data_IF_766160211237
#
_entry.id   IF_766160211237
#
_cell.length_a   1.000
_cell.length_b   1.000
_cell.length_c   1.000
_cell.angle_alpha   90.00
_cell.angle_beta   90.00
_cell.angle_gamma   90.00
#
_symmetry.space_group_name_H-M   'P 1'
#
loop_
_entity.id
_entity.type
_entity.pdbx_description
1 polymer ?
#
# COMPACT_ATOMS: atom_id res chain seq x y z
N UNK A 1 -12.07 31.10 -20.24
CA UNK A 1 -12.64 30.29 -19.31
C UNK A 1 -13.66 29.11 -19.54
N UNK A 2 -14.06 28.67 -20.94
CA UNK A 2 -14.69 27.83 -20.93
C UNK A 2 -14.18 26.22 -21.21
N UNK A 3 -12.50 26.47 -21.86
CA UNK A 3 -12.15 24.88 -22.01
C UNK A 3 -11.89 23.77 -21.10
N UNK A 4 -12.14 24.18 -20.21
CA UNK A 4 -12.02 23.36 -18.85
C UNK A 4 -12.80 22.10 -18.52
N UNK A 5 -14.19 22.35 -18.57
CA UNK A 5 -14.39 21.13 -18.58
C UNK A 5 -14.98 20.51 -19.71
N UNK A 6 -14.75 20.97 -21.08
CA UNK A 6 -14.94 20.11 -22.07
C UNK A 6 -13.99 18.14 -22.29
N UNK A 7 -13.24 18.41 -21.82
CA UNK A 7 -12.38 17.09 -21.44
C UNK A 7 -13.23 16.47 -20.90
N UNK A 8 -13.22 16.67 -18.75
CA UNK A 8 -13.82 15.54 -18.49
C UNK A 8 -15.70 15.30 -19.08
N UNK A 9 -16.41 16.39 -20.05
CA UNK A 9 -17.44 16.12 -20.48
C UNK A 9 -17.57 15.02 -21.53
N UNK A 10 -16.75 15.20 -22.28
CA UNK A 10 -16.15 14.42 -23.71
C UNK A 10 -16.25 13.34 -22.80
N UNK A 11 -15.36 12.59 -21.80
CA UNK A 11 -14.83 11.40 -21.41
C UNK A 11 -16.22 10.56 -20.67
N UNK A 12 -16.90 11.35 -19.91
CA UNK A 12 -18.56 11.50 -19.33
C UNK A 12 -18.96 10.69 -20.75
N UNK A 13 -19.35 11.10 -21.39
CA UNK A 13 -20.08 10.70 -23.00
C UNK A 13 -20.06 9.80 -23.60
N UNK A 14 -18.60 9.61 -23.48
CA UNK A 14 -17.80 8.05 -24.18
C UNK A 14 -18.13 7.27 -23.73
N UNK A 15 -18.15 7.33 -22.25
CA UNK A 15 -18.45 6.46 -21.04
C UNK A 15 -19.68 5.97 -21.27
N UNK A 16 -20.48 6.62 -21.33
CA UNK A 16 -22.10 6.85 -21.21
C UNK A 16 -22.63 5.80 -22.67
N UNK A 17 -22.07 6.41 -23.72
CA UNK A 17 -21.73 5.82 -25.13
C UNK A 17 -21.36 4.55 -25.29
N UNK A 18 -20.40 3.93 -23.98
CA UNK A 18 -19.49 2.51 -24.38
C UNK A 18 -20.91 1.85 -23.37
N UNK A 19 -21.42 2.25 -22.59
CA UNK A 19 -22.08 1.31 -21.60
C UNK A 19 -23.84 1.13 -22.61
N UNK A 20 -24.08 2.44 -23.06
CA UNK A 20 -25.35 1.87 -24.39
C UNK A 20 -25.14 0.81 -25.19
N UNK A 21 -23.76 0.77 -25.93
CA UNK A 21 -23.46 0.19 -26.76
C UNK A 21 -23.33 -1.21 -26.59
N UNK A 22 -22.62 -1.57 -25.32
CA UNK A 22 -22.90 -2.87 -23.88
C UNK A 22 -24.11 -3.52 -23.87
N UNK A 23 -24.86 -2.57 -24.00
CA UNK A 23 -26.61 -3.00 -23.42
C UNK A 23 -26.62 -3.09 -22.12
N UNK A 24 -25.46 -2.44 -21.49
CA UNK A 24 -25.66 -2.65 -19.89
C UNK A 24 -24.97 -3.78 -19.21
N UNK A 25 -24.82 -4.75 -19.93
CA UNK A 25 -24.13 -6.20 -19.07
C UNK A 25 -22.93 -6.42 -19.32
N UNK A 26 -22.15 -5.40 -19.31
CA UNK A 26 -20.50 -5.75 -19.14
C UNK A 26 -20.37 -3.57 -18.21
N UNK A 27 -20.84 -3.00 -18.63
CA UNK A 27 -20.75 -1.61 -18.41
C UNK A 27 -21.64 -0.21 -17.79
N UNK A 28 -21.55 -0.08 -16.62
CA UNK A 28 -22.37 0.60 -16.23
C UNK A 28 -22.25 1.76 -16.30
N UNK A 29 -22.95 2.75 -17.00
CA UNK A 29 -23.22 3.91 -17.53
C UNK A 29 -23.08 5.47 -16.43
N UNK A 30 -22.52 6.36 -16.38
CA UNK A 30 -22.69 7.42 -15.38
C UNK A 30 -24.24 7.73 -14.76
N UNK A 31 -25.15 7.39 -15.87
CA UNK A 31 -26.39 7.48 -15.34
C UNK A 31 -26.82 6.23 -14.32
N UNK A 32 -26.75 5.26 -14.63
CA UNK A 32 -27.29 4.35 -13.97
C UNK A 32 -26.35 3.85 -12.38
N UNK A 33 -25.37 4.56 -12.68
CA UNK A 33 -24.93 4.74 -11.31
C UNK A 33 -25.50 5.50 -10.67
N UNK A 34 -25.95 6.82 -11.26
CA UNK A 34 -26.41 7.37 -10.42
C UNK A 34 -28.07 7.76 -9.49
N UNK A 35 -28.74 6.88 -10.51
CA UNK A 35 -30.07 6.18 -11.04
C UNK A 35 -29.79 5.16 -9.06
N UNK A 36 -28.59 4.25 -9.41
CA UNK A 36 -28.94 3.27 -8.22
C UNK A 36 -27.86 3.66 -6.83
N UNK A 37 -26.87 4.91 -6.59
CA UNK A 37 -26.98 5.68 -5.41
C UNK A 37 -27.98 6.57 -5.58
N UNK A 38 -28.92 6.84 -5.70
CA UNK A 38 -29.65 7.88 -5.70
C UNK A 38 -30.48 7.07 -4.57
N UNK A 39 -31.05 5.66 -5.42
CA UNK A 39 -32.09 4.39 -4.37
C UNK A 39 -31.48 3.94 -3.33
N UNK A 40 -30.17 3.92 -3.40
CA UNK A 40 -29.53 3.46 -2.14
C UNK A 40 -28.56 3.93 -1.34
N UNK A 41 -28.95 5.29 -1.48
CA UNK A 41 -27.69 6.26 -0.82
C UNK A 41 -27.02 6.00 1.02
N UNK A 42 -28.72 5.50 1.36
CA UNK A 42 -28.26 4.98 2.86
C UNK A 42 -27.51 3.74 2.68
N UNK A 43 -27.58 2.87 2.05
CA UNK A 43 -26.45 1.41 1.84
C UNK A 43 -25.03 2.14 1.74
N UNK A 44 -24.96 3.07 0.72
CA UNK A 44 -23.72 3.21 0.26
C UNK A 44 -22.90 4.26 0.90
N UNK A 45 -23.54 4.99 1.81
CA UNK A 45 -23.25 5.96 3.21
C UNK A 45 -22.88 5.35 4.14
N UNK A 46 -23.88 4.32 4.48
CA UNK A 46 -22.78 3.26 5.68
C UNK A 46 -21.86 2.48 5.16
N UNK A 47 -21.63 2.03 3.88
CA UNK A 47 -20.73 0.75 3.86
C UNK A 47 -19.52 1.89 3.99
N UNK A 48 -19.54 2.84 3.04
CA UNK A 48 -18.88 4.08 3.19
C UNK A 48 -18.06 4.42 4.42
N UNK A 49 -18.92 4.66 5.50
CA UNK A 49 -18.48 5.15 6.64
C UNK A 49 -17.49 4.03 7.70
N UNK A 50 -17.84 2.88 7.16
CA UNK A 50 -17.57 1.60 7.76
C UNK A 50 -16.08 1.23 6.73
N UNK A 51 -15.39 1.92 5.73
CA UNK A 51 -14.79 1.68 5.07
C UNK A 51 -13.63 2.44 5.45
N UNK A 52 -13.98 3.86 5.41
CA UNK A 52 -12.91 5.15 5.78
C UNK A 52 -12.93 5.41 7.08
N UNK A 53 -13.52 4.20 8.18
CA UNK A 53 -13.39 4.43 9.18
C UNK A 53 -12.27 3.38 9.53
N UNK A 54 -11.93 2.42 9.22
CA UNK A 54 -11.03 1.43 9.12
C UNK A 54 -10.34 1.73 8.79
N UNK A 55 -10.10 2.62 7.26
CA UNK A 55 -8.94 3.21 6.35
C UNK A 55 -8.20 4.26 7.15
N UNK A 56 -8.80 4.86 8.26
CA UNK A 56 -8.76 6.18 8.82
C UNK A 56 -7.29 5.40 10.07
N UNK A 57 -7.86 4.97 11.07
CA UNK A 57 -7.14 3.78 12.12
C UNK A 57 -5.88 3.04 11.36
N UNK A 58 -5.92 2.63 10.05
CA UNK A 58 -5.09 2.15 9.32
C UNK A 58 -3.88 3.20 8.74
N UNK A 59 -4.42 4.21 8.07
CA UNK A 59 -3.27 5.32 8.01
C UNK A 59 -3.21 5.93 8.99
N UNK A 60 -3.72 5.95 9.82
CA UNK A 60 -2.70 6.23 11.66
C UNK A 60 -1.45 5.73 11.96
N UNK A 61 -2.16 4.07 11.90
CA UNK A 61 -1.10 3.25 12.31
C UNK A 61 0.06 3.12 11.83
N UNK A 62 -0.49 2.77 10.17
CA UNK A 62 0.81 2.56 8.93
C UNK A 62 1.50 3.88 8.66
N UNK A 63 1.00 4.56 9.48
CA UNK A 63 2.03 6.08 9.03
C UNK A 63 3.16 6.81 10.60
N UNK A 64 2.05 5.92 11.50
CA UNK A 64 2.92 6.11 12.68
C UNK A 64 4.14 5.26 12.81
N UNK A 65 3.63 3.70 12.20
CA UNK A 65 5.26 2.66 12.28
C UNK A 65 6.56 3.14 11.15
N UNK A 66 6.15 3.59 10.46
CA UNK A 66 6.49 4.20 8.94
C UNK A 66 7.51 5.75 9.70
N UNK A 67 7.13 6.04 10.56
CA UNK A 67 7.49 7.08 11.37
C UNK A 67 8.48 7.06 12.04
N UNK A 68 8.30 5.39 12.82
CA UNK A 68 9.12 4.73 13.97
C UNK A 68 9.89 4.25 13.46
N UNK A 69 10.08 3.26 11.65
CA UNK A 69 11.01 2.72 11.74
C UNK A 69 11.92 3.54 10.89
N UNK A 70 11.23 4.78 10.12
CA UNK A 70 12.45 5.83 9.53
C UNK A 70 12.96 6.06 10.85
N UNK A 71 12.48 6.76 11.90
CA UNK A 71 13.75 7.31 13.02
C UNK A 71 15.15 6.46 12.93
N UNK A 72 14.98 4.99 12.98
CA UNK A 72 15.53 3.94 13.20
C UNK A 72 17.51 4.72 12.71
N UNK A 73 17.16 4.10 11.36
CA UNK A 73 18.37 4.80 10.20
C UNK A 73 18.64 6.46 10.42
N UNK A 74 17.30 6.62 10.84
CA UNK A 74 17.48 8.46 11.00
C UNK A 74 19.01 8.35 12.28
N UNK A 75 18.66 7.66 13.16
CA UNK A 75 19.48 7.36 14.66
C UNK A 75 20.74 6.82 14.65
N UNK A 76 20.79 5.72 13.24
CA UNK A 76 21.39 4.95 13.17
C UNK A 76 21.62 4.46 11.88
N UNK A 77 22.78 5.03 11.02
CA UNK A 77 22.56 5.27 9.78
C UNK A 77 23.12 3.65 8.89
N UNK A 78 23.76 2.74 9.61
CA UNK A 78 24.07 1.86 9.31
C UNK A 78 23.04 0.71 9.24
N UNK A 79 21.77 1.04 10.23
CA UNK A 79 20.29 0.33 9.75
C UNK A 79 19.92 0.37 8.91
N UNK A 80 20.12 0.81 8.08
CA UNK A 80 19.35 1.64 6.75
C UNK A 80 18.68 0.25 5.35
N UNK A 81 20.00 -0.51 5.31
CA UNK A 81 19.74 -1.34 4.47
C UNK A 81 19.04 -2.43 5.38
N UNK A 82 19.02 -2.58 6.55
CA UNK A 82 17.87 -3.94 7.01
C UNK A 82 16.55 -3.12 7.09
N UNK A 83 16.86 -2.03 7.87
CA UNK A 83 15.27 -1.48 7.77
C UNK A 83 14.52 -1.65 6.17
N UNK A 84 14.92 -0.84 5.63
CA UNK A 84 14.40 -0.93 4.76
C UNK A 84 13.79 -2.19 2.98
N UNK A 85 15.14 -2.97 3.75
CA UNK A 85 14.77 -4.61 3.29
C UNK A 85 13.87 -5.01 4.13
N UNK A 86 13.98 -5.09 5.24
CA UNK A 86 13.13 -6.01 5.98
C UNK A 86 10.85 -5.06 5.65
N UNK A 87 11.39 -3.77 5.34
CA UNK A 87 9.93 -3.30 5.12
C UNK A 87 9.82 -3.93 4.13
N UNK A 88 10.38 -3.78 2.93
CA UNK A 88 10.41 -4.63 1.54
C UNK A 88 9.59 -5.71 1.57
N UNK A 89 10.55 -6.61 2.39
CA UNK A 89 9.90 -8.11 2.81
C UNK A 89 8.39 -8.23 3.17
N UNK A 90 8.04 -7.37 4.21
CA UNK A 90 7.08 -7.51 5.14
C UNK A 90 5.68 -6.66 3.54
N UNK A 91 6.15 -5.61 2.76
CA UNK A 91 5.09 -4.91 1.77
C UNK A 91 5.04 -6.10 0.62
N UNK A 92 6.24 -7.22 0.49
CA UNK A 92 5.69 -8.16 -0.68
C UNK A 92 4.86 -9.06 -0.37
N UNK A 93 4.48 -9.44 0.90
CA UNK A 93 3.42 -10.09 1.38
C UNK A 93 1.90 -9.52 0.69
N UNK A 94 1.40 -10.65 0.15
CA UNK A 94 0.09 -10.08 -0.70
C UNK A 94 -1.01 -9.88 0.56
N UNK A 95 -1.37 -9.00 0.62
CA UNK A 95 -2.15 -8.50 1.21
C UNK A 95 -3.82 -9.57 1.05
N UNK A 96 -4.26 -10.06 0.06
CA UNK A 96 -5.59 -10.92 0.11
C UNK A 96 -5.23 -12.27 0.56
N UNK A 97 -3.28 -12.51 0.74
CA UNK A 97 -2.91 -14.13 1.29
C UNK A 97 -3.15 -13.38 2.83
N UNK A 98 -2.81 -12.24 3.31
CA UNK A 98 -2.69 -12.18 4.70
C UNK A 98 -3.88 -11.78 5.40
N UNK A 99 -5.09 -11.67 4.58
CA UNK A 99 -6.14 -11.10 5.22
C UNK A 99 -7.02 -12.50 6.42
N UNK A 100 -7.57 -13.42 5.24
CA UNK A 100 -7.50 -14.61 6.17
C UNK A 100 -6.73 -15.12 7.27
N UNK A 101 -5.81 -14.87 7.29
CA UNK A 101 -4.76 -15.22 8.43
C UNK A 101 -5.08 -14.12 9.53
N UNK A 102 -4.99 -12.96 8.84
CA UNK A 102 -5.40 -11.82 10.33
C UNK A 102 -6.87 -12.26 10.73
N UNK A 103 -7.61 -12.93 9.82
CA UNK A 103 -8.72 -12.84 10.65
C UNK A 103 -9.06 -14.41 11.71
N UNK A 104 -8.61 -15.28 11.59
CA UNK A 104 -7.74 -16.13 12.40
C UNK A 104 -7.44 -15.67 13.43
N UNK A 105 -6.00 -14.90 13.63
CA UNK A 105 -5.49 -14.26 14.80
C UNK A 105 -6.32 -13.21 15.46
N UNK A 106 -6.67 -12.51 14.88
CA UNK A 106 -7.64 -11.28 15.42
C UNK A 106 -9.06 -11.85 15.63
N UNK A 107 -9.61 -12.63 15.36
CA UNK A 107 -11.05 -12.92 15.26
C UNK A 107 -12.30 -11.80 14.28
N UNK A 108 -13.65 -12.08 15.08
CA UNK A 108 -14.43 -11.32 14.61
C UNK A 108 -14.42 -9.75 14.73
N UNK A 109 -14.44 -8.64 14.06
CA UNK A 109 -14.17 -7.18 14.37
C UNK A 109 -13.55 -6.92 13.11
N UNK A 110 -13.25 -5.27 13.21
CA UNK A 110 -12.53 -4.44 12.40
C UNK A 110 -10.80 -4.86 12.18
N UNK A 111 -10.39 -5.73 13.30
CA UNK A 111 -8.79 -4.86 13.34
C UNK A 111 -8.48 -5.95 12.26
N UNK A 112 -8.68 -7.11 11.37
CA UNK A 112 -8.02 -7.44 10.17
C UNK A 112 -7.82 -6.48 9.31
N UNK A 113 -9.13 -5.69 9.10
CA UNK A 113 -8.85 -4.64 7.95
C UNK A 113 -7.95 -3.45 8.19
N UNK A 114 -7.79 -2.68 9.37
CA UNK A 114 -7.50 -1.76 9.87
C UNK A 114 -5.47 -2.16 9.53
N UNK A 115 -5.33 -3.44 10.28
CA UNK A 115 -4.05 -4.16 10.14
C UNK A 115 -3.78 -3.79 8.38
N UNK A 116 -4.73 -4.53 7.52
CA UNK A 116 -4.65 -4.52 6.07
C UNK A 116 -4.38 -3.26 5.44
N UNK A 117 -5.25 -1.97 6.04
CA UNK A 117 -5.00 -0.90 5.70
C UNK A 117 -3.66 -0.73 6.30
N UNK A 118 -3.04 -0.67 7.38
CA UNK A 118 -1.45 0.02 7.80
C UNK A 118 -0.77 -0.94 7.32
N UNK A 119 -0.87 -2.21 6.39
CA UNK A 119 0.39 -2.65 5.81
C UNK A 119 0.36 -2.02 4.44
N UNK A 120 -0.82 -1.82 4.01
CA UNK A 120 -0.47 -0.90 2.55
C UNK A 120 -0.24 0.41 2.48
N UNK A 121 -0.16 1.07 3.92
CA UNK A 121 0.27 2.22 4.25
C UNK A 121 1.82 2.40 4.72
N UNK A 122 2.13 1.93 5.47
CA UNK A 122 3.30 2.12 5.94
C UNK A 122 4.61 2.09 4.85
N UNK A 123 4.79 1.13 3.85
CA UNK A 123 6.26 1.14 2.97
C UNK A 123 5.37 2.34 2.03
N UNK A 124 4.27 3.11 1.39
CA UNK A 124 4.57 3.80 0.81
C UNK A 124 4.66 5.24 1.27
N UNK A 125 4.44 5.39 2.61
CA UNK A 125 5.37 6.41 3.69
C UNK A 125 6.83 6.04 3.93
N UNK A 126 7.01 5.21 4.32
CA UNK A 126 8.74 5.00 5.13
C UNK A 126 9.56 5.30 3.73
N UNK A 127 9.20 4.90 2.14
CA UNK A 127 10.34 4.77 1.55
C UNK A 127 10.23 6.67 1.29
N UNK A 128 9.31 7.48 1.21
CA UNK A 128 9.79 9.21 0.72
C UNK A 128 10.39 9.34 2.01
N UNK A 129 9.45 8.92 3.05
CA UNK A 129 9.99 9.43 4.46
C UNK A 129 12.09 9.33 4.42
N UNK A 130 12.48 8.15 3.93
CA UNK A 130 13.70 7.87 4.16
C UNK A 130 14.74 8.50 3.12
N UNK A 131 14.50 8.54 1.87
CA UNK A 131 14.44 9.56 1.26
C UNK A 131 14.91 10.68 1.68
N UNK A 132 13.73 11.76 2.06
CA UNK A 132 14.16 13.12 2.48
C UNK A 132 14.45 13.10 4.05
N UNK A 133 15.05 12.34 4.65
CA UNK A 133 15.87 12.21 5.82
C UNK A 133 17.44 12.65 5.25
N UNK A 134 17.85 11.92 4.31
CA UNK A 134 18.81 11.95 3.46
C UNK A 134 18.50 13.03 2.21
N UNK A 135 18.24 14.04 1.81
CA UNK A 135 17.84 15.02 1.13
C UNK A 135 18.43 16.02 1.86
N UNK A 136 18.90 16.35 2.92
CA UNK A 136 19.38 17.27 3.36
C UNK A 136 21.12 17.61 2.84
N UNK A 137 21.26 18.82 2.13
CA UNK A 137 22.70 19.26 1.98
C UNK A 137 23.95 19.02 3.28
N UNK A 138 24.96 18.37 2.81
CA UNK A 138 26.26 18.24 3.66
C UNK A 138 26.47 19.28 4.30
N UNK A 139 26.56 21.12 3.74
CA UNK A 139 26.57 22.20 4.31
C UNK A 139 25.81 22.33 5.55
N UNK A 140 24.19 22.23 5.46
CA UNK A 140 23.31 21.93 6.63
C UNK A 140 24.29 21.48 7.93
N UNK A 141 24.29 20.41 7.46
CA UNK A 141 25.24 19.22 9.11
C UNK A 141 26.38 19.83 9.42
N UNK A 142 27.27 20.44 8.52
CA UNK A 142 28.47 21.24 8.71
C UNK A 142 28.56 22.61 9.73
N UNK A 143 26.99 23.19 9.03
CA UNK A 143 26.57 24.33 9.99
C UNK A 143 26.12 24.08 11.29
N UNK A 144 25.16 22.96 11.49
CA UNK A 144 24.90 22.34 13.15
C UNK A 144 26.53 22.06 13.49
N UNK A 145 26.98 21.58 13.38
CA UNK A 145 28.70 20.83 13.84
C UNK A 145 29.34 22.35 13.97
N UNK A 146 29.60 23.08 13.05
CA UNK A 146 30.25 24.58 13.36
C UNK A 146 29.91 25.12 15.03
N UNK A 147 28.17 25.24 15.46
CA UNK A 147 27.92 25.40 16.71
C UNK A 147 27.82 24.77 17.53
N UNK A 148 29.09 23.66 17.29
CA UNK A 148 29.13 22.51 18.51
C UNK A 148 27.99 21.75 18.80
N UNK A 149 27.14 21.69 18.09
CA UNK A 149 25.48 20.91 18.13
C UNK A 149 25.63 19.28 17.66
N UNK A 150 25.26 18.45 18.45
CA UNK A 150 25.47 17.10 18.50
C UNK A 150 24.37 16.40 17.54
N UNK A 151 24.13 15.18 17.21
CA UNK A 151 23.22 14.59 16.23
C UNK A 151 22.21 14.66 16.37
N UNK A 152 21.57 14.72 17.65
CA UNK A 152 19.97 15.06 17.99
C UNK A 152 19.31 16.82 17.50
N UNK A 153 20.82 17.21 17.30
CA UNK A 153 20.31 19.26 16.90
C UNK A 153 20.47 18.71 15.16
N UNK A 154 21.41 17.93 14.50
CA UNK A 154 21.13 17.66 13.14
C UNK A 154 19.63 16.99 12.88
N UNK A 155 19.09 16.03 13.77
CA UNK A 155 18.20 15.03 13.45
C UNK A 155 16.83 16.14 13.26
N UNK A 156 16.76 17.36 14.49
CA UNK A 156 15.72 18.14 14.34
C UNK A 156 15.44 19.41 13.42
N UNK A 157 17.25 19.91 13.50
CA UNK A 157 16.79 21.28 12.50
C UNK A 157 17.10 21.07 11.06
N UNK A 158 17.91 19.67 10.73
CA UNK A 158 18.61 19.40 9.35
C UNK A 158 17.56 18.71 8.74
N UNK A 159 17.70 16.78 9.43
CA UNK A 159 16.72 15.95 9.16
C UNK A 159 15.07 16.24 8.47
N UNK A 160 14.73 16.40 9.92
CA UNK A 160 13.21 16.49 9.84
C UNK A 160 12.69 17.66 9.14
N UNK A 161 13.24 18.68 9.00
CA UNK A 161 12.85 19.62 8.29
C UNK A 161 13.11 19.34 6.64
N UNK A 162 14.01 18.65 5.97
CA UNK A 162 14.51 18.57 4.74
C UNK A 162 12.77 17.30 4.18
N UNK A 163 13.02 16.47 5.50
CA UNK A 163 12.22 15.47 5.66
C UNK A 163 10.62 15.92 5.03
N UNK A 164 10.16 16.62 5.39
CA UNK A 164 8.48 17.08 5.89
C UNK A 164 7.92 16.93 4.44
N UNK A 165 8.58 17.75 3.37
CA UNK A 165 7.63 17.59 1.93
C UNK A 165 7.67 16.15 1.76
N UNK A 166 8.80 15.47 1.80
CA UNK A 166 8.58 13.73 1.52
C UNK A 166 7.78 12.89 2.01
N UNK A 167 7.28 13.35 3.30
CA UNK A 167 6.81 12.77 4.50
C UNK A 167 5.48 13.71 3.64
N UNK A 168 4.57 14.73 3.45
CA UNK A 168 3.37 15.05 2.66
C UNK A 168 3.33 14.21 1.79
N UNK A 169 4.28 14.07 0.71
CA UNK A 169 4.15 13.24 -0.63
C UNK A 169 3.76 11.73 -0.34
N UNK A 170 4.46 11.48 0.54
CA UNK A 170 4.32 9.81 1.20
C UNK A 170 2.76 9.68 1.63
N UNK A 171 2.15 10.74 2.26
CA UNK A 171 0.94 10.51 3.08
C UNK A 171 0.27 10.80 2.40
N UNK A 172 0.09 11.87 0.80
CA UNK A 172 -0.74 11.68 -0.07
C UNK A 172 -1.08 10.27 -0.82
N UNK A 173 0.06 9.52 -1.20
CA UNK A 173 -0.34 8.20 -1.57
C UNK A 173 -0.78 7.60 -0.83
N UNK A 174 -0.47 7.48 0.97
CA UNK A 174 -0.88 6.55 1.68
C UNK A 174 -2.13 6.37 1.64
N UNK A 175 -2.97 7.76 1.83
CA UNK A 175 -4.28 7.92 1.73
C UNK A 175 -5.11 7.25 0.97
N UNK A 176 -4.95 6.78 -0.24
CA UNK A 176 -5.64 6.17 -1.22
C UNK A 176 -5.73 4.37 -0.96
N UNK A 177 -4.37 4.43 -0.44
CA UNK A 177 -3.70 2.83 -0.60
C UNK A 177 -4.47 2.40 0.55
N UNK A 178 -4.71 3.43 2.31
CA UNK A 178 -5.50 2.97 2.94
C UNK A 178 -7.12 2.07 2.67
N UNK A 179 -7.76 3.02 1.72
CA UNK A 179 -8.71 2.71 1.39
C UNK A 179 -8.93 1.12 0.82
N UNK A 180 -7.91 1.33 0.10
CA UNK A 180 -7.47 -0.20 -0.53
C UNK A 180 -7.23 -1.05 0.49
N UNK A 181 -6.77 -0.62 0.86
CA UNK A 181 -6.23 -1.99 2.07
C UNK A 181 -7.05 -2.49 2.80
N UNK A 182 -8.33 -1.41 3.31
CA UNK A 182 -9.04 -1.74 4.15
C UNK A 182 -9.91 -2.75 3.51
N UNK A 183 -10.87 -2.01 2.22
CA UNK A 183 -11.47 -2.95 1.29
C UNK A 183 -11.24 -4.39 1.16
N UNK A 184 -9.50 -4.22 0.74
CA UNK A 184 -9.18 -5.92 0.54
C UNK A 184 -9.33 -6.61 2.50
N UNK A 185 -9.19 -6.02 3.63
CA UNK A 185 -9.26 -6.83 4.95
C UNK A 185 -11.15 -7.04 4.80
N UNK A 186 -11.63 -6.52 3.99
CA UNK A 186 -13.31 -6.39 3.81
C UNK A 186 -14.00 -7.49 3.47
N UNK A 187 -12.99 -8.22 2.28
CA UNK A 187 -12.81 -9.00 1.42
C UNK A 187 -13.01 -10.32 2.49
N UNK A 188 -12.27 -10.48 3.35
CA UNK A 188 -12.24 -11.67 4.45
C UNK A 188 -13.08 -12.21 5.42
N UNK A 189 -14.49 -11.31 5.20
CA UNK A 189 -15.28 -11.83 6.03
C UNK A 189 -15.62 -11.11 7.00
N UNK A 190 -16.20 -9.62 6.50
CA UNK A 190 -16.89 -8.70 7.55
C UNK A 190 -18.10 -8.47 7.26
N UNK A 191 -19.03 -7.96 8.40
CA UNK A 191 -20.31 -7.75 7.75
C UNK A 191 -20.65 -6.16 6.88
N UNK A 192 -19.62 -5.51 7.08
CA UNK A 192 -19.92 -4.11 6.51
C UNK A 192 -19.05 -3.35 5.73
N UNK A 193 -18.88 -2.66 4.79
CA UNK A 193 -17.81 -1.49 3.81
C UNK A 193 -17.95 -1.93 2.19
N UNK A 194 -17.49 -1.05 1.44
CA UNK A 194 -17.59 -1.15 0.47
C UNK A 194 -17.02 -2.45 -0.12
N UNK A 195 -16.06 -3.08 0.23
CA UNK A 195 -15.47 -3.98 -0.08
C UNK A 195 -16.14 -5.45 -0.06
N UNK A 196 -17.26 -5.68 0.75
CA UNK A 196 -18.54 -6.57 1.39
C UNK A 196 -19.06 -6.32 0.26
N UNK A 197 -19.92 -4.84 -0.22
CA UNK A 197 -20.50 -4.88 -0.88
C UNK A 197 -20.44 -5.00 -2.73
N UNK A 198 -18.66 -5.26 -2.78
CA UNK A 198 -18.23 -5.76 -3.86
C UNK A 198 -18.49 -7.16 -4.30
N UNK A 199 -18.00 -7.89 -3.55
CA UNK A 199 -18.20 -9.43 -3.45
C UNK A 199 -19.41 -9.24 -3.14
N UNK A 200 -20.43 -9.08 -2.93
CA UNK A 200 -21.75 -9.25 -2.76
C UNK A 200 -22.09 -8.77 -4.10
N UNK A 201 -22.41 -7.77 -4.93
CA UNK A 201 -22.52 -7.53 -6.34
C UNK A 201 -21.76 -8.03 -7.49
N UNK A 202 -20.75 -8.35 -7.19
CA UNK A 202 -19.95 -9.29 -7.72
C UNK A 202 -21.07 -10.94 -7.99
N UNK A 203 -21.29 -11.66 -6.70
CA UNK A 203 -21.76 -13.16 -6.73
C UNK A 203 -23.32 -12.30 -7.56
N UNK A 204 -23.85 -11.51 -6.81
CA UNK A 204 -25.57 -11.41 -7.67
C UNK A 204 -25.53 -10.72 -9.01
N UNK A 205 -24.19 -10.58 -9.67
CA UNK A 205 -24.30 -9.65 -11.02
C UNK A 205 -24.96 -8.62 -11.80
N UNK A 206 -25.17 -7.68 -10.11
CA UNK A 206 -25.47 -6.73 -9.87
C UNK A 206 -24.32 -5.86 -10.70
N UNK A 207 -24.24 -5.19 -12.17
CA UNK A 207 -23.16 -5.02 -12.57
C UNK A 207 -23.56 -2.81 -12.08
N UNK A 208 -25.24 -2.70 -12.04
CA UNK A 208 -24.97 -1.38 -11.87
C UNK A 208 -24.38 -1.10 -10.59
N UNK A 209 -24.55 -1.53 -9.50
CA UNK A 209 -24.60 -1.80 -8.26
C UNK A 209 -23.02 -1.69 -8.03
N UNK A 210 -21.96 -2.98 -8.24
CA UNK A 210 -20.93 -3.38 -8.31
C UNK A 210 -20.10 -1.71 -8.94
N UNK A 211 -20.62 -1.25 -9.93
CA UNK A 211 -19.93 0.02 -10.91
C UNK A 211 -20.24 1.75 -9.83
N UNK A 212 -21.17 1.68 -9.06
CA UNK A 212 -21.69 2.20 -7.96
C UNK A 212 -20.83 2.63 -6.70
N UNK A 213 -20.59 1.05 -6.08
CA UNK A 213 -19.76 1.44 -5.16
C UNK A 213 -17.93 1.19 -6.11
N UNK A 214 -17.71 0.81 -6.91
CA UNK A 214 -16.93 0.90 -6.94
C UNK A 214 -16.00 3.00 -7.58
N UNK A 215 -17.32 3.32 -8.33
CA UNK A 215 -17.54 5.04 -8.13
C UNK A 215 -17.16 5.16 -6.92
N UNK A 216 -18.01 5.17 -5.63
CA UNK A 216 -17.75 5.73 -4.42
C UNK A 216 -16.53 5.49 -3.93
N UNK A 217 -15.66 4.35 -4.35
CA UNK A 217 -14.48 3.77 -3.64
C UNK A 217 -13.41 4.82 -4.41
N UNK A 218 -13.59 5.05 -5.79
CA UNK A 218 -12.70 6.04 -6.57
C UNK A 218 -12.67 7.09 -6.26
N UNK A 219 -14.11 7.69 -6.03
CA UNK A 219 -14.36 9.10 -5.54
C UNK A 219 -13.59 9.51 -4.05
N UNK A 220 -13.87 8.41 -2.95
CA UNK A 220 -13.41 8.82 -1.77
C UNK A 220 -11.79 8.56 -1.20
N UNK A 221 -10.89 7.97 -2.58
CA UNK A 221 -9.42 7.55 -2.43
C UNK A 221 -9.18 9.14 -3.28
N UNK A 222 -9.84 9.22 -4.08
CA UNK A 222 -9.68 10.79 -4.80
C UNK A 222 -9.60 11.80 -3.60
N UNK A 223 -10.47 12.09 -3.31
CA UNK A 223 -11.34 12.80 -1.95
C UNK A 223 -9.98 12.73 -0.71
N UNK A 224 -9.82 11.84 -0.23
CA UNK A 224 -8.55 11.37 0.64
C UNK A 224 -7.15 12.21 0.53
N UNK A 225 -6.69 11.34 -1.00
CA UNK A 225 -5.53 12.21 -1.39
C UNK A 225 -5.41 13.75 -2.07
N UNK A 226 -6.81 14.38 -2.21
CA UNK A 226 -6.63 15.73 -2.53
C UNK A 226 -6.61 16.76 -1.35
N UNK A 227 -7.51 16.00 -0.07
CA UNK A 227 -7.72 16.23 1.16
C UNK A 227 -6.15 16.52 1.77
N UNK A 228 -5.20 15.45 1.78
CA UNK A 228 -3.89 15.33 2.38
C UNK A 228 -3.11 16.47 1.58
N UNK A 229 -3.40 16.38 0.37
CA UNK A 229 -2.42 17.64 -0.74
C UNK A 229 -2.62 18.59 -0.20
N UNK A 230 -3.99 19.20 -0.13
CA UNK A 230 -4.22 20.67 0.36
C UNK A 230 -4.21 21.04 1.97
N UNK A 231 -3.89 20.07 2.85
CA UNK A 231 -3.64 19.85 4.29
C UNK A 231 -2.02 20.40 4.34
N UNK A 232 -1.61 19.36 2.79
CA UNK A 232 0.06 19.59 2.86
C UNK A 232 0.50 21.24 2.67
N UNK A 233 -0.23 21.54 1.77
CA UNK A 233 0.03 22.40 1.13
C UNK A 233 -0.68 24.20 2.07
N UNK A 234 -0.80 23.78 2.73
CA UNK A 234 -1.48 24.64 3.96
C UNK A 234 -0.54 24.37 5.48
N UNK A 235 0.27 23.20 5.37
CA UNK A 235 1.06 23.36 6.59
C UNK A 235 2.58 23.76 6.28
N UNK A 236 2.84 23.62 4.67
CA UNK A 236 4.04 23.33 3.85
C UNK A 236 3.97 24.43 2.85
N UNK A 237 3.99 26.23 2.57
CA UNK A 237 3.28 27.00 1.84
C UNK A 237 4.88 27.19 0.79
N UNK A 238 5.97 26.84 1.31
CA UNK A 238 7.21 27.17 0.51
C UNK A 238 8.03 25.60 0.73
N UNK A 239 7.63 24.72 0.28
CA UNK A 239 8.14 23.86 0.38
C UNK A 239 10.06 23.53 -0.42
N UNK A 240 10.56 23.12 0.44
CA UNK A 240 12.22 23.11 0.06
C UNK A 240 12.43 22.59 -1.60
N UNK A 241 13.17 23.38 -2.44
CA UNK A 241 13.64 22.58 -3.45
C UNK A 241 13.48 21.20 -2.92
N UNK A 242 13.07 19.90 -3.97
CA UNK A 242 13.57 18.65 -3.90
C UNK A 242 14.84 18.48 -4.44
N UNK A 243 16.07 18.31 -3.79
CA UNK A 243 17.54 18.21 -4.10
C UNK A 243 17.54 16.40 -4.31
N UNK A 244 17.42 16.35 -5.67
CA UNK A 244 18.53 14.76 -6.02
C UNK A 244 19.38 14.92 -5.30
N UNK A 245 19.95 14.18 -3.93
CA UNK A 245 20.75 14.04 -3.83
C UNK A 245 21.73 13.17 -4.43
N UNK A 246 22.96 13.53 -5.43
CA UNK A 246 23.43 12.74 -6.44
C UNK A 246 23.68 10.98 -5.63
N UNK A 247 23.42 10.47 -6.05
CA UNK A 247 23.90 8.73 -5.85
C UNK A 247 25.35 8.68 -5.77
N UNK A 248 25.23 8.49 -4.58
CA UNK A 248 26.53 8.02 -4.15
C UNK A 248 27.70 7.42 -5.05
N UNK A 249 28.72 7.26 -5.21
CA UNK A 249 29.70 6.51 -6.44
C UNK A 249 29.96 5.77 -4.95
N UNK A 250 30.01 4.51 -5.17
CA UNK A 250 30.13 3.38 -4.15
C UNK A 250 29.26 2.95 -3.32
N UNK A 251 28.48 1.85 -3.70
CA UNK A 251 28.01 0.88 -3.47
C UNK A 251 28.37 -0.21 -2.45
N UNK A 252 27.66 -0.64 -1.40
CA UNK A 252 28.65 -1.65 -0.86
C UNK A 252 28.46 -3.11 -1.66
N UNK A 253 29.73 -3.97 -1.54
CA UNK A 253 30.24 -4.64 -2.19
C UNK A 253 29.32 -5.80 -2.13
N UNK A 254 29.66 -7.02 -3.10
CA UNK A 254 28.50 -7.63 -3.55
C UNK A 254 28.46 -8.12 -2.44
N UNK A 255 29.84 -9.00 -1.71
CA UNK A 255 29.82 -10.10 -0.54
C UNK A 255 28.91 -9.41 1.12
N UNK A 256 28.88 -7.71 1.04
CA UNK A 256 27.79 -7.54 2.00
C UNK A 256 26.65 -7.42 1.67
N UNK A 257 26.16 -7.12 0.41
CA UNK A 257 24.79 -7.35 -0.21
C UNK A 257 24.32 -8.66 0.56
N UNK A 258 25.10 -9.70 -0.65
CA UNK A 258 24.73 -11.16 -0.13
C UNK A 258 24.56 -11.47 1.65
N UNK A 259 25.45 -11.06 2.59
CA UNK A 259 25.26 -11.11 3.82
C UNK A 259 24.09 -10.55 4.51
N UNK A 260 24.01 -9.07 3.90
CA UNK A 260 22.98 -8.62 4.30
C UNK A 260 21.24 -9.23 3.45
N UNK A 261 21.72 -9.78 2.79
CA UNK A 261 20.21 -10.60 1.91
C UNK A 261 20.14 -11.31 3.09
N UNK A 262 21.10 -12.20 3.45
CA UNK A 262 21.09 -13.32 4.19
C UNK A 262 20.52 -13.36 5.68
N UNK A 263 20.95 -12.10 6.04
CA UNK A 263 20.75 -11.68 7.16
C UNK A 263 19.19 -11.58 7.26
N UNK A 264 18.68 -10.53 6.26
CA UNK A 264 17.70 -10.26 6.24
C UNK A 264 16.32 -11.52 6.26
N UNK A 265 16.65 -12.28 5.47
CA UNK A 265 16.13 -13.81 5.40
C UNK A 265 16.43 -14.57 6.62
N UNK A 266 17.21 -14.59 7.49
CA UNK A 266 17.34 -14.76 9.22
C UNK A 266 16.51 -14.28 9.46
N UNK A 267 16.15 -13.16 9.88
CA UNK A 267 16.23 -12.48 10.59
C UNK A 267 14.04 -12.45 10.15
N UNK A 268 13.49 -12.95 8.91
CA UNK A 268 12.33 -13.40 8.51
C UNK A 268 11.89 -14.33 9.17
N UNK A 269 12.48 -15.38 8.81
CA UNK A 269 12.43 -16.53 9.61
C UNK A 269 12.22 -16.60 10.72
N UNK A 270 13.10 -16.01 11.53
CA UNK A 270 13.03 -15.75 13.33
C UNK A 270 11.86 -14.88 13.72
N UNK A 271 11.54 -14.26 12.87
CA UNK A 271 10.49 -13.32 13.46
C UNK A 271 9.23 -14.24 13.18
N UNK A 272 9.22 -15.16 12.02
CA UNK A 272 7.96 -15.89 11.90
C UNK A 272 7.84 -16.31 13.00
N UNK A 273 9.05 -17.51 13.16
CA UNK A 273 8.57 -18.85 14.21
C UNK A 273 8.57 -17.90 15.31
N UNK A 274 9.41 -17.07 15.61
CA UNK A 274 9.18 -16.08 16.91
C UNK A 274 7.29 -16.28 17.71
N UNK A 275 7.09 -15.33 16.26
CA UNK A 275 6.16 -14.79 16.49
C UNK A 275 4.62 -16.05 16.16
N UNK A 276 5.09 -17.14 15.87
CA UNK A 276 4.17 -18.45 15.70
C UNK A 276 4.28 -19.18 17.25
N UNK A 277 5.35 -19.40 18.09
CA UNK A 277 5.71 -19.70 19.02
C UNK A 277 5.02 -18.66 20.27
N UNK A 278 5.29 -17.29 20.49
CA UNK A 278 4.55 -16.12 21.25
C UNK A 278 3.47 -15.91 21.36
N UNK A 279 2.50 -16.00 20.60
CA UNK A 279 1.45 -16.36 20.12
C UNK A 279 0.31 -17.87 20.86
N UNK A 280 1.18 -18.30 21.14
CA UNK A 280 0.77 -20.10 21.51
C UNK A 280 0.04 -20.64 20.33
N UNK A 281 0.46 -20.52 18.66
CA UNK A 281 -0.65 -20.92 17.59
C UNK A 281 -0.41 -22.58 17.65
N UNK A 282 -1.71 -23.37 17.27
CA UNK A 282 -1.80 -24.50 16.64
C UNK A 282 -0.77 -24.72 15.60
N UNK A 283 0.23 -25.64 15.61
CA UNK A 283 1.11 -26.11 14.75
C UNK A 283 -0.24 -26.64 13.15
N UNK A 284 -1.08 -27.04 13.56
CA UNK A 284 -1.99 -27.43 12.50
C UNK A 284 -2.69 -26.79 11.39
N UNK A 285 -2.96 -25.13 11.88
CA UNK A 285 -2.67 -23.55 11.67
C UNK A 285 -1.93 -23.07 11.21
N UNK A 286 -0.84 -22.93 12.09
CA UNK A 286 0.16 -22.16 11.86
C UNK A 286 1.55 -22.75 11.66
N UNK A 287 1.54 -22.85 10.53
CA UNK A 287 2.96 -24.01 10.02
C UNK A 287 4.20 -23.25 10.48
N UNK A 288 4.71 -23.47 11.14
CA UNK A 288 6.40 -23.08 11.12
C UNK A 288 7.12 -22.60 9.71
N UNK A 289 8.38 -22.07 9.47
CA UNK A 289 9.12 -22.49 8.32
C UNK A 289 9.66 -23.69 8.40
N UNK A 290 9.90 -24.54 9.25
CA UNK A 290 10.83 -26.15 8.76
C UNK A 290 9.57 -27.14 8.06
N UNK A 291 8.11 -26.56 8.95
CA UNK A 291 7.25 -27.27 8.42
C UNK A 291 6.98 -27.06 7.14
N UNK A 292 7.01 -25.70 6.15
CA UNK A 292 6.41 -25.28 5.10
C UNK A 292 7.72 -26.12 4.23
N UNK A 293 8.89 -26.25 4.74
CA UNK A 293 10.18 -26.51 4.22
C UNK A 293 10.48 -28.40 4.16
N UNK A 294 9.77 -28.73 4.99
CA UNK A 294 9.66 -30.28 5.18
C UNK A 294 8.06 -30.80 3.96
N UNK A 295 7.37 -29.70 3.93
CA UNK A 295 6.08 -30.38 3.41
C UNK A 295 6.47 -29.80 1.49
N UNK A 296 7.53 -28.79 0.95
CA UNK A 296 7.74 -28.73 0.06
C UNK A 296 8.94 -29.79 -0.71
N UNK A 297 10.22 -29.94 0.52
CA UNK A 297 10.85 -30.68 0.11
C UNK A 297 11.03 -32.34 -0.07
N UNK A 298 10.74 -32.57 1.45
CA UNK A 298 10.89 -33.99 2.09
C UNK A 298 9.47 -34.85 2.00
N UNK A 299 8.57 -34.16 2.13
CA UNK A 299 7.56 -34.95 2.29
C UNK A 299 7.06 -35.99 1.60
N UNK A 300 6.19 -37.01 1.54
CA UNK A 300 6.16 -37.79 0.86
C UNK A 300 5.48 -37.05 -0.52
N UNK A 301 4.20 -36.76 -0.18
CA UNK A 301 3.41 -35.61 -1.18
C UNK A 301 4.37 -34.64 -2.19
N UNK A 302 5.90 -34.08 -1.43
CA UNK A 302 6.77 -32.76 -2.02
C UNK A 302 6.60 -32.77 -3.52
N UNK A 303 6.88 -33.42 -4.23
CA UNK A 303 6.64 -33.41 -5.57
C UNK A 303 5.52 -33.22 -6.24
N UNK A 304 4.33 -33.61 -5.87
CA UNK A 304 2.94 -33.24 -6.22
C UNK A 304 2.67 -31.87 -5.63
N UNK A 305 2.81 -31.31 -4.64
CA UNK A 305 3.13 -30.25 -3.65
C UNK A 305 3.44 -29.01 -4.99
N UNK A 306 5.00 -29.58 -5.15
CA UNK A 306 5.54 -28.58 -5.97
C UNK A 306 5.20 -28.48 -7.60
N UNK A 307 4.74 -29.51 -7.86
CA UNK A 307 3.93 -29.54 -9.01
C UNK A 307 2.65 -28.77 -9.12
N UNK A 308 1.81 -28.40 -8.23
CA UNK A 308 0.73 -27.80 -7.89
C UNK A 308 1.14 -25.83 -7.42
N UNK A 309 1.74 -26.21 -6.73
CA UNK A 309 2.73 -24.43 -6.59
C UNK A 309 3.17 -23.96 -7.47
N UNK A 310 3.87 -25.06 -8.68
CA UNK A 310 4.49 -24.05 -9.74
C UNK A 310 3.35 -24.10 -10.79
N UNK A 311 2.53 -24.95 -11.28
CA UNK A 311 0.96 -24.72 -11.70
C UNK A 311 0.28 -23.03 -11.35
N UNK A 312 0.10 -22.73 -10.22
CA UNK A 312 -0.44 -21.93 -9.76
C UNK A 312 0.42 -20.67 -10.22
N UNK A 313 1.68 -20.50 -9.42
CA UNK A 313 2.60 -19.63 -10.11
C UNK A 313 3.48 -19.34 -11.21
N UNK A 314 2.77 -19.98 -12.36
CA UNK A 314 2.69 -20.15 -13.94
C UNK A 314 1.29 -19.45 -14.30
N UNK A 315 0.22 -19.83 -13.80
CA UNK A 315 -1.12 -19.38 -14.30
C UNK A 315 -0.98 -17.69 -13.34
N UNK A 316 -0.71 -17.34 -12.22
CA UNK A 316 -0.14 -15.93 -11.85
C UNK A 316 0.08 -15.32 -12.95
N UNK A 317 1.89 -15.68 -12.97
CA UNK A 317 2.52 -14.99 -13.88
C UNK A 317 2.01 -14.66 -15.43
N UNK A 318 1.42 -15.80 -16.25
CA UNK A 318 0.89 -15.84 -16.99
C UNK A 318 -0.38 -14.53 -17.38
N UNK A 319 -0.99 -14.43 -16.15
CA UNK A 319 -1.96 -13.27 -16.10
C UNK A 319 -1.12 -11.78 -16.01
N UNK A 320 -0.28 -12.10 -15.31
CA UNK A 320 0.26 -10.39 -14.58
C UNK A 320 0.79 -10.14 -15.39
N UNK A 321 1.97 -10.68 -16.33
CA UNK A 321 2.92 -10.09 -17.51
C UNK A 321 2.36 -9.39 -18.49
N UNK A 322 1.49 -10.01 -19.02
CA UNK A 322 0.45 -8.98 -20.24
C UNK A 322 -0.07 -7.76 -20.08
N UNK A 323 -0.20 -7.57 -18.56
CA UNK A 323 -0.66 -6.25 -17.79
C UNK A 323 -0.11 -5.64 -17.25
N UNK A 324 1.26 -6.12 -16.79
CA UNK A 324 2.32 -5.14 -16.41
C UNK A 324 2.88 -4.43 -17.92
N UNK A 325 3.20 -5.58 -18.76
CA UNK A 325 4.04 -4.95 -20.23
C UNK A 325 2.65 -3.78 -20.67
N UNK A 326 1.53 -4.01 -20.74
CA UNK A 326 0.46 -2.98 -21.22
C UNK A 326 0.62 -2.08 -20.24
N UNK A 327 0.72 -1.69 -18.92
CA UNK A 327 0.93 -1.01 -18.42
C UNK A 327 2.20 -0.12 -18.53
N UNK A 328 2.75 -0.69 -19.05
CA UNK A 328 4.20 0.36 -18.95
C UNK A 328 4.34 0.93 -20.16
N UNK A 329 3.81 -0.21 -21.36
CA UNK A 329 3.50 0.81 -22.71
C UNK A 329 2.82 2.12 -22.41
N UNK A 330 1.75 1.73 -21.86
CA UNK A 330 0.83 3.14 -21.71
C UNK A 330 1.76 4.24 -20.62
N UNK A 331 2.10 4.15 -19.84
CA UNK A 331 2.50 4.90 -19.00
C UNK A 331 3.78 5.93 -19.59
N UNK A 332 4.71 4.62 -20.25
CA UNK A 332 5.63 5.24 -21.00
C UNK A 332 4.85 6.01 -22.03
N UNK A 333 3.96 6.20 -22.86
CA UNK A 333 3.27 6.54 -23.69
C UNK A 333 2.41 8.20 -23.48
N UNK A 334 2.02 7.70 -22.19
CA UNK A 334 1.78 9.25 -21.33
C UNK A 334 2.53 9.65 -21.05
N UNK A 335 3.44 9.47 -20.69
CA UNK A 335 4.76 10.34 -20.22
C UNK A 335 5.93 11.27 -21.13
N UNK A 336 5.71 10.49 -22.92
CA UNK A 336 5.84 11.51 -23.79
C UNK A 336 5.36 12.70 -24.02
N UNK A 337 3.65 11.74 -24.19
CA UNK A 337 3.09 13.64 -24.87
C UNK A 337 2.66 14.16 -23.58
#
# INVERSE_FOLDING_TARGET
MTGHWAGPALLLGLWQGAALATGGHLLAGPLEIAGWLGANAGLAGRATAATLGNAAWGLAAGNLAAILLAAVPALWPRTLGLVAGLALAVFCLPLVATGPILRVLMGPGDGPQIVLAALAVYYTTLIPLLAGLRAAPAAWFDLVRSYGRGRWAELVHVRLRAALPYLVAGLQISAPAAILGAMVGEFTGTERGLGVLTIRFTRDLDIPALWAVAAVAAASSYLAYAAVGWLGRRLLPDPPPVILAPARAGGPSAAHRLAQAALLVAVLLAVWWAGMEALGLNRFFAKRPPDVLAAVLWAPDAPATRATLLAAAWESVALVLPGYAAGLVLGAGLAVL
#
